data_IF_642673989218
#
_entry.id   IF_642673989218
#
_cell.length_a   1.000
_cell.length_b   1.000
_cell.length_c   1.000
_cell.angle_alpha   90.00
_cell.angle_beta   90.00
_cell.angle_gamma   90.00
#
_symmetry.space_group_name_H-M   'P 1'
#
loop_
_entity.id
_entity.type
_entity.pdbx_description
1 polymer ?
#
# COMPACT_ATOMS: atom_id res chain seq x y z
N UNK A 1 -7.55 -1.77 6.66
CA UNK A 1 -6.33 -1.96 7.32
C UNK A 1 -5.13 -2.15 6.32
N UNK A 2 -3.92 -1.68 6.49
CA UNK A 2 -2.72 -1.96 5.79
C UNK A 2 -1.80 -2.25 6.64
N UNK A 3 -1.49 -3.73 6.50
CA UNK A 3 -0.23 -4.18 8.03
C UNK A 3 1.05 -5.05 6.99
N UNK A 4 1.84 -4.99 7.65
CA UNK A 4 3.25 -5.52 7.06
C UNK A 4 3.86 -4.62 6.16
N UNK A 5 3.46 -3.16 5.88
CA UNK A 5 4.60 -1.99 4.98
C UNK A 5 5.84 -2.41 5.18
N UNK A 6 6.82 -2.48 4.66
CA UNK A 6 8.40 -2.30 4.64
C UNK A 6 7.82 -0.63 4.75
N UNK A 7 9.05 0.27 4.85
CA UNK A 7 9.24 1.50 5.49
C UNK A 7 10.61 2.08 5.68
N UNK A 8 11.26 0.99 6.02
CA UNK A 8 12.74 0.58 6.40
C UNK A 8 13.68 1.39 5.23
N UNK A 9 13.26 2.00 3.98
CA UNK A 9 14.05 2.98 3.22
C UNK A 9 13.39 3.42 2.64
N UNK A 10 12.27 4.26 3.67
CA UNK A 10 11.21 5.63 2.86
C UNK A 10 11.61 6.65 3.75
N UNK A 11 12.06 7.68 3.11
CA UNK A 11 11.87 8.90 3.76
C UNK A 11 10.77 9.86 4.24
N UNK A 12 10.56 10.23 5.97
CA UNK A 12 9.81 11.20 6.31
C UNK A 12 8.99 11.99 4.61
N UNK A 13 7.47 12.31 4.59
CA UNK A 13 7.23 13.34 3.80
C UNK A 13 5.48 12.94 3.47
N UNK A 14 5.28 13.59 2.38
CA UNK A 14 3.99 13.19 2.03
C UNK A 14 3.91 12.56 0.10
N UNK A 15 3.21 11.41 0.65
CA UNK A 15 3.37 10.47 -0.76
C UNK A 15 1.73 10.06 -1.18
N UNK A 16 1.51 10.27 -2.58
CA UNK A 16 0.49 9.70 -3.04
C UNK A 16 0.53 8.02 -2.86
N UNK A 17 -0.21 7.25 -2.38
CA UNK A 17 -0.50 5.75 -1.78
C UNK A 17 -1.60 5.00 -2.63
N UNK A 18 -0.46 4.44 -3.73
CA UNK A 18 -1.66 3.51 -4.57
C UNK A 18 -1.46 1.90 -3.48
N UNK A 19 -2.58 1.73 -3.08
CA UNK A 19 -2.79 0.32 -2.61
C UNK A 19 -3.60 -0.54 -3.08
N UNK A 20 -3.78 -1.35 -4.20
CA UNK A 20 -4.45 -1.77 -5.03
C UNK A 20 -4.58 -3.17 -4.68
N UNK A 21 -5.77 -3.82 -3.54
CA UNK A 21 -5.84 -5.29 -3.45
C UNK A 21 -6.34 -5.49 -4.42
N UNK A 22 -6.11 -7.08 -4.44
CA UNK A 22 -6.57 -8.34 -5.69
C UNK A 22 -8.25 -8.60 -5.29
N UNK A 23 -8.89 -8.60 -6.07
CA UNK A 23 -10.68 -8.63 -5.93
C UNK A 23 -11.08 -10.05 -5.53
N UNK A 24 -10.73 -10.17 -4.31
CA UNK A 24 -11.14 -11.73 -3.44
C UNK A 24 -12.89 -11.87 -3.11
N UNK A 25 -13.33 -12.71 -3.95
CA UNK A 25 -14.81 -12.99 -3.13
C UNK A 25 -14.64 -13.33 -2.25
N UNK A 26 -15.39 -12.98 -0.73
CA UNK A 26 -16.08 -13.33 -0.20
C UNK A 26 -14.61 -13.13 1.27
N UNK A 27 -13.59 -12.59 0.50
CA UNK A 27 -12.67 -12.23 1.52
C UNK A 27 -12.95 -11.09 2.85
N UNK A 28 -11.73 -11.33 3.43
CA UNK A 28 -12.19 -10.85 4.97
C UNK A 28 -10.32 -9.49 4.32
N UNK A 29 -10.19 -9.95 3.64
CA UNK A 29 -8.91 -9.12 2.91
C UNK A 29 -8.14 -9.44 1.82
N UNK A 30 -6.86 -9.04 1.73
CA UNK A 30 -6.32 -9.33 0.20
C UNK A 30 -5.16 -9.21 0.61
N UNK A 31 -4.20 -9.22 -0.51
CA UNK A 31 -3.03 -8.79 -0.45
C UNK A 31 -3.04 -7.53 -1.49
N UNK A 32 -2.10 -6.92 -1.55
CA UNK A 32 -1.74 -5.40 -2.23
C UNK A 32 -0.25 -5.47 -2.66
N UNK A 33 -0.34 -4.80 -3.49
CA UNK A 33 1.20 -3.94 -3.70
C UNK A 33 1.04 -2.67 -3.70
N UNK A 34 1.48 -2.35 -2.27
CA UNK A 34 1.42 -1.02 -1.67
C UNK A 34 2.72 -0.36 -2.87
N UNK A 35 2.71 1.14 -3.30
CA UNK A 35 3.27 2.17 -3.90
C UNK A 35 3.35 3.23 -3.41
N UNK A 36 4.44 3.70 -3.03
CA UNK A 36 4.29 5.17 -2.46
C UNK A 36 5.22 6.08 -3.97
N UNK A 37 4.08 6.99 -4.13
CA UNK A 37 4.66 8.06 -5.32
C UNK A 37 4.72 9.15 -5.17
N UNK A 38 6.27 9.52 -5.14
CA UNK A 38 6.44 11.66 -4.46
C UNK A 38 6.28 12.08 -6.48
N UNK A 39 5.53 12.95 -5.75
CA UNK A 39 5.55 14.43 -6.80
C UNK A 39 4.59 14.48 -7.76
N UNK A 40 3.48 13.45 -7.16
CA UNK A 40 2.45 13.02 -8.38
C UNK A 40 1.10 14.32 -7.75
#
# INVERSE_FOLDING_TARGET
>A
IIEGLDLSQVDPGEYFLACLPLRIKGGDGAPARAVLIQGL
#
